data_IF_935702091143
#
_entry.id   IF_935702091143
#
_cell.length_a   1.000
_cell.length_b   1.000
_cell.length_c   1.000
_cell.angle_alpha   90.00
_cell.angle_beta   90.00
_cell.angle_gamma   90.00
#
_symmetry.space_group_name_H-M   'P 1'
#
loop_
_entity.id
_entity.type
_entity.pdbx_description
1 polymer ?
#
# COMPACT_ATOMS: atom_id res chain seq x y z
N UNK A 1 3.49 -10.62 -7.36
CA UNK A 1 3.06 -11.54 -7.16
C UNK A 1 2.06 -12.07 -7.60
N UNK A 2 1.81 -13.68 -7.13
CA UNK A 2 0.72 -14.30 -7.72
C UNK A 2 -0.23 -13.83 -6.53
N UNK A 3 0.10 -13.05 -5.31
CA UNK A 3 -1.21 -12.82 -4.17
C UNK A 3 -2.09 -11.97 -5.03
N UNK A 4 -2.06 -11.06 -6.46
CA UNK A 4 -2.96 -10.17 -6.91
C UNK A 4 -4.31 -10.89 -6.83
N UNK A 5 -4.09 -12.44 -7.87
CA UNK A 5 -5.15 -13.13 -7.64
C UNK A 5 -5.95 -13.16 -6.76
N UNK A 6 -6.13 -13.41 -5.56
CA UNK A 6 -6.29 -13.47 -4.56
C UNK A 6 -6.87 -12.45 -4.16
N UNK A 7 -6.42 -11.16 -3.99
CA UNK A 7 -7.03 -9.63 -3.55
C UNK A 7 -7.99 -9.61 -4.53
N UNK A 8 -8.19 -9.88 -5.99
CA UNK A 8 -9.11 -9.69 -6.84
C UNK A 8 -10.10 -10.66 -6.70
N UNK A 9 -10.23 -12.00 -5.84
CA UNK A 9 -11.14 -12.74 -5.38
C UNK A 9 -11.71 -12.16 -4.26
N UNK A 10 -10.95 -11.92 -3.57
CA UNK A 10 -11.57 -10.97 -2.08
C UNK A 10 -12.19 -9.87 -2.53
N UNK A 11 -11.78 -8.89 -3.16
CA UNK A 11 -12.65 -7.92 -4.00
C UNK A 11 -13.77 -8.19 -4.52
N UNK A 12 -14.47 -8.98 -5.15
CA UNK A 12 -15.57 -10.12 -5.84
C UNK A 12 -16.63 -10.25 -4.80
N UNK A 13 -16.17 -10.99 -3.34
CA UNK A 13 -16.52 -11.53 -2.27
C UNK A 13 -17.26 -10.27 -1.78
N UNK A 14 -16.01 -9.87 -0.86
CA UNK A 14 -16.57 -8.14 -0.35
C UNK A 14 -17.65 -7.65 -1.08
N UNK A 15 -18.08 -7.39 -2.20
CA UNK A 15 -18.72 -6.87 -2.70
C UNK A 15 -20.04 -7.77 -2.97
N UNK A 16 -19.65 -8.84 -3.33
CA UNK A 16 -21.17 -9.71 -3.35
C UNK A 16 -21.94 -10.37 -2.42
N UNK A 17 -20.88 -10.45 -1.12
CA UNK A 17 -21.70 -11.41 -0.39
C UNK A 17 -21.68 -10.27 1.08
N UNK A 18 -20.96 -9.28 1.44
CA UNK A 18 -20.95 -8.23 2.30
C UNK A 18 -21.47 -6.75 1.53
N UNK A 19 -21.62 -6.56 0.49
CA UNK A 19 -21.58 -5.22 -0.56
C UNK A 19 -20.74 -3.91 0.02
N UNK A 20 -19.53 -4.87 0.55
CA UNK A 20 -18.53 -3.83 0.57
C UNK A 20 -17.38 -3.53 -1.09
N UNK A 21 -17.14 -2.26 -1.63
CA UNK A 21 -16.77 -2.05 -2.10
C UNK A 21 -14.87 -1.75 -1.83
N UNK A 22 -13.83 -2.25 -3.09
CA UNK A 22 -12.76 -1.82 -2.57
C UNK A 22 -12.29 -2.09 -3.46
N UNK A 23 -10.95 -1.15 -3.55
CA UNK A 23 -10.14 -0.63 -4.48
C UNK A 23 -9.15 -1.90 -4.32
N UNK A 24 -8.14 -2.06 -5.77
CA UNK A 24 -7.03 -3.37 -5.67
C UNK A 24 -5.92 -2.70 -6.08
N UNK A 25 -4.91 -2.23 -5.70
CA UNK A 25 -3.23 -1.99 -6.18
C UNK A 25 -2.46 -3.39 -6.30
N UNK A 26 -1.91 -2.49 -7.25
CA UNK A 26 -0.45 -3.49 -7.59
C UNK A 26 0.81 -2.94 -7.01
N UNK A 27 0.99 -3.49 -5.85
CA UNK A 27 2.82 -3.51 -6.05
C UNK A 27 3.50 -4.03 -6.08
N UNK A 28 4.30 -3.60 -7.53
CA UNK A 28 5.42 -4.43 -8.37
C UNK A 28 6.07 -4.79 -7.72
N UNK A 29 7.05 -4.05 -6.86
CA UNK A 29 8.31 -4.36 -6.07
C UNK A 29 8.13 -3.05 -4.08
N UNK A 30 7.98 -4.25 -3.48
CA UNK A 30 8.20 -3.53 -2.01
C UNK A 30 9.39 -2.61 -1.80
N UNK A 31 10.02 -3.15 -2.16
CA UNK A 31 11.22 -2.15 -1.84
C UNK A 31 11.72 -1.40 -2.30
N UNK A 32 11.16 -1.31 -4.05
CA UNK A 32 11.44 0.39 -4.25
C UNK A 32 10.36 1.03 -3.98
N UNK A 33 9.24 1.09 -3.72
CA UNK A 33 8.18 1.66 -2.57
C UNK A 33 9.06 2.30 -1.32
N UNK A 34 9.77 0.85 -1.06
CA UNK A 34 10.54 1.78 0.21
C UNK A 34 11.71 2.63 0.32
N UNK A 35 12.21 2.45 -0.80
CA UNK A 35 13.31 3.32 -1.19
C UNK A 35 12.89 4.60 -1.49
N UNK A 36 12.20 4.86 -2.27
CA UNK A 36 11.49 6.02 -2.52
C UNK A 36 10.82 6.72 -1.19
N UNK A 37 10.46 6.35 -0.78
CA UNK A 37 9.83 6.33 0.77
C UNK A 37 11.03 7.32 1.26
N UNK A 38 11.95 6.63 1.82
CA UNK A 38 13.17 7.25 2.79
C UNK A 38 13.90 8.30 1.93
N UNK A 39 14.18 8.34 0.26
CA UNK A 39 14.51 9.45 -0.18
C UNK A 39 13.87 10.47 0.08
N UNK A 40 12.29 10.50 0.28
CA UNK A 40 11.60 11.57 0.46
C UNK A 40 11.88 12.24 1.90
N UNK A 41 11.78 10.59 3.17
CA UNK A 41 12.30 11.55 4.65
C UNK A 41 13.98 12.16 4.42
N UNK A 42 14.63 11.86 3.80
CA UNK A 42 16.27 12.49 3.89
C UNK A 42 16.45 13.62 2.91
N UNK A 43 15.56 13.87 2.10
CA UNK A 43 14.65 14.85 1.55
C UNK A 43 13.99 15.93 2.41
N UNK A 44 13.39 15.56 3.10
CA UNK A 44 12.39 16.24 4.15
C UNK A 44 13.46 16.86 5.21
N UNK A 45 14.22 15.86 5.56
CA UNK A 45 15.75 16.39 6.43
C UNK A 45 17.01 17.33 6.25
N UNK A 46 16.54 17.60 4.81
CA UNK A 46 17.59 18.18 4.30
C UNK A 46 16.50 20.25 3.63
N UNK A 47 15.12 20.04 4.30
CA UNK A 47 14.14 21.19 3.58
C UNK A 47 13.48 20.88 3.00
N UNK A 48 13.38 19.70 1.90
CA UNK A 48 12.99 20.10 0.29
C UNK A 48 12.22 18.58 0.54
N UNK A 49 10.76 19.62 -0.13
CA UNK A 49 9.41 18.58 0.50
C UNK A 49 9.14 17.90 -0.90
N UNK A 50 9.21 16.68 -0.38
CA UNK A 50 8.81 15.59 -1.47
C UNK A 50 7.90 14.23 -0.88
N UNK A 51 6.97 14.03 -1.63
CA UNK A 51 5.86 13.42 -1.07
C UNK A 51 6.76 11.53 -1.72
N UNK A 52 6.38 10.60 -1.05
CA UNK A 52 6.72 9.35 -1.32
C UNK A 52 5.77 9.26 -2.00
N UNK A 53 5.57 8.24 -3.49
CA UNK A 53 4.87 7.72 -4.13
C UNK A 53 3.68 6.90 -3.91
N UNK A 54 3.88 6.01 -2.72
CA UNK A 54 2.95 5.18 -2.25
C UNK A 54 1.77 6.21 -0.98
N UNK A 55 2.50 7.32 -0.57
CA UNK A 55 1.43 8.37 -0.27
C UNK A 55 0.25 8.77 -0.73
N UNK A 56 2.00 9.64 -1.86
CA UNK A 56 0.88 9.71 -3.10
C UNK A 56 -0.07 9.44 -4.16
N UNK A 57 -0.28 8.05 -4.06
CA UNK A 57 -0.94 6.56 -4.77
C UNK A 57 -2.55 6.31 -3.45
N UNK A 58 -1.80 6.68 -2.73
CA UNK A 58 -3.00 6.29 -1.77
C UNK A 58 -3.91 7.59 -0.63
N UNK A 59 -2.98 8.52 -1.18
CA UNK A 59 -3.98 9.77 -0.72
C UNK A 59 -5.34 10.03 -1.12
N UNK A 60 -5.81 10.26 -0.08
CA UNK A 60 -7.60 10.55 -0.04
C UNK A 60 -8.34 9.35 -0.38
N UNK A 61 -7.67 8.24 -0.29
CA UNK A 61 -8.14 6.55 -0.31
C UNK A 61 -9.06 6.77 0.68
N UNK A 62 -10.42 6.12 1.20
CA UNK A 62 -10.88 5.74 2.14
C UNK A 62 -11.18 4.50 2.20
N UNK A 63 -10.97 4.76 4.16
CA UNK A 63 -11.35 2.95 4.80
C UNK A 63 -9.63 2.68 4.85
N UNK A 64 -9.35 1.60 5.27
CA UNK A 64 -8.16 0.38 5.73
C UNK A 64 -7.41 0.08 4.41
N UNK A 65 -6.24 0.08 4.61
CA UNK A 65 -5.09 -0.72 3.61
C UNK A 65 -4.96 -2.18 4.20
N UNK A 66 -5.34 -3.22 3.38
CA UNK A 66 -5.32 -4.29 3.72
C UNK A 66 -4.16 -4.64 2.92
N UNK A 67 -2.82 -5.12 2.99
CA UNK A 67 -1.87 -5.64 2.40
C UNK A 67 -1.18 -6.91 2.03
N UNK A 68 -1.20 -7.70 1.20
CA UNK A 68 -1.41 -9.18 0.72
C UNK A 68 -0.11 -9.65 0.32
N UNK A 69 0.87 -10.59 0.54
CA UNK A 69 1.96 -11.10 -0.52
C UNK A 69 1.80 -12.42 -0.27
N UNK A 70 2.73 -13.15 -1.15
CA UNK A 70 3.21 -14.75 -1.28
C UNK A 70 4.37 -14.63 -0.10
N UNK A 71 5.07 -13.04 0.69
CA UNK A 71 6.30 -13.35 1.22
C UNK A 71 5.66 -13.08 2.93
N UNK A 72 6.43 -13.02 3.48
CA UNK A 72 6.20 -12.84 5.07
C UNK A 72 5.84 -11.31 5.10
N UNK A 73 4.58 -11.02 6.27
CA UNK A 73 4.32 -10.04 6.61
C UNK A 73 5.15 -8.73 6.50
N UNK A 74 5.91 -9.28 7.00
CA UNK A 74 7.17 -8.01 7.11
C UNK A 74 7.48 -7.59 5.50
N UNK A 75 7.42 -7.99 4.62
CA UNK A 75 7.56 -7.93 3.52
C UNK A 75 6.60 -6.10 2.98
N UNK A 76 5.32 -6.58 3.28
CA UNK A 76 4.12 -5.46 3.01
C UNK A 76 4.48 -4.15 4.09
N UNK A 77 5.06 -4.66 5.42
CA UNK A 77 5.19 -3.77 6.37
C UNK A 77 6.29 -3.16 6.15
N UNK A 78 7.47 -3.22 5.32
CA UNK A 78 8.19 -2.64 5.16
C UNK A 78 7.56 -0.58 4.59
N UNK A 79 6.72 -0.64 4.06
CA UNK A 79 6.11 0.71 3.55
C UNK A 79 4.93 1.56 4.77
N UNK A 80 4.54 0.51 5.61
CA UNK A 80 3.43 1.01 6.27
C UNK A 80 3.59 1.83 7.18
N UNK A 81 4.73 2.40 7.75
CA UNK A 81 4.94 3.71 8.04
C UNK A 81 4.57 5.29 7.07
N UNK A 82 4.65 4.61 5.64
CA UNK A 82 4.06 6.25 4.87
C UNK A 82 2.90 5.87 4.47
N UNK A 83 1.52 5.13 4.53
CA UNK A 83 0.49 4.93 4.62
C UNK A 83 0.01 5.59 5.64
N UNK A 84 -1.42 6.31 4.96
CA UNK A 84 -1.63 7.57 6.27
C UNK A 84 -3.24 6.75 6.71
N UNK A 85 -3.69 5.70 5.55
CA UNK A 85 -4.89 4.49 6.41
C UNK A 85 -4.02 3.77 7.50
N UNK A 86 -4.88 3.07 8.10
CA UNK A 86 -5.24 2.18 8.84
C UNK A 86 -4.45 0.62 8.14
N UNK A 87 -3.28 0.39 8.56
CA UNK A 87 -2.73 -0.56 8.10
C UNK A 87 -2.93 -2.40 8.57
N UNK A 88 -3.39 -3.19 7.58
CA UNK A 88 -3.46 -4.54 8.20
C UNK A 88 -2.84 -5.72 7.34
#
# INVERSE_FOLDING_TARGET
GTAIHWALKAQRLLAEEWGVASDVWSATSWSELRRDAMEADEALLRGEERVPYVTRALSGAPGPVVAVSDYMRQVPDQIAQWVEQDWT
#
